data_IF_593922657156
#
_entry.id   IF_593922657156
#
_cell.length_a   1.000
_cell.length_b   1.000
_cell.length_c   1.000
_cell.angle_alpha   90.00
_cell.angle_beta   90.00
_cell.angle_gamma   90.00
#
_symmetry.space_group_name_H-M   'P 1'
#
loop_
_entity.id
_entity.type
_entity.pdbx_description
1 polymer ?
#
# COMPACT_ATOMS: atom_id res chain seq x y z
N UNK A 1 -21.93 1.06 -12.57
CA UNK A 1 -23.10 1.13 -13.27
C UNK A 1 -23.51 0.18 -12.91
N UNK A 2 -23.31 -1.15 -14.00
CA UNK A 2 -23.79 -2.66 -13.51
C UNK A 2 -24.26 -2.72 -11.91
N UNK A 3 -23.38 -2.73 -10.97
CA UNK A 3 -23.74 -3.20 -9.58
C UNK A 3 -25.14 -2.61 -9.15
N UNK A 4 -24.95 -0.73 -9.48
CA UNK A 4 -26.26 -0.44 -8.79
C UNK A 4 -27.80 -0.70 -10.13
N UNK A 5 -27.44 -0.83 -11.18
CA UNK A 5 -28.44 -1.57 -12.24
C UNK A 5 -29.09 -2.90 -11.43
N UNK A 6 -28.00 -3.95 -11.10
CA UNK A 6 -28.61 -5.04 -9.82
C UNK A 6 -29.18 -4.73 -8.86
N UNK A 7 -28.72 -3.52 -7.84
CA UNK A 7 -29.77 -3.50 -6.71
C UNK A 7 -30.87 -2.47 -7.25
N UNK A 8 -30.67 -1.98 -8.13
CA UNK A 8 -31.79 -1.38 -8.53
C UNK A 8 -32.76 -1.82 -9.01
N UNK A 9 -33.00 -3.22 -10.24
CA UNK A 9 -33.43 -4.09 -10.65
C UNK A 9 -34.19 -4.92 -9.33
N UNK A 10 -32.88 -5.61 -8.37
CA UNK A 10 -33.84 -6.33 -7.54
C UNK A 10 -34.77 -6.24 -6.33
N UNK A 11 -34.06 -4.68 -6.15
CA UNK A 11 -35.14 -3.97 -4.90
C UNK A 11 -36.42 -4.04 -5.67
N UNK A 12 -37.05 -3.24 -7.22
CA UNK A 12 -37.62 -3.38 -7.60
C UNK A 12 -38.59 -4.15 -8.69
N UNK A 13 -37.92 -5.63 -8.32
CA UNK A 13 -38.24 -6.82 -9.08
C UNK A 13 -38.90 -6.61 -10.63
N UNK A 14 -37.61 -5.71 -11.05
CA UNK A 14 -37.56 -5.60 -12.72
C UNK A 14 -37.06 -6.40 -13.14
N UNK A 15 -37.77 -7.16 -14.70
CA UNK A 15 -37.95 -8.16 -15.46
C UNK A 15 -36.49 -7.59 -16.18
N UNK A 16 -36.10 -6.46 -16.53
CA UNK A 16 -35.00 -5.63 -17.48
C UNK A 16 -35.08 -4.52 -17.37
N UNK A 17 -33.26 -4.20 -16.84
CA UNK A 17 -33.12 -2.35 -17.16
C UNK A 17 -32.27 -2.02 -17.95
N UNK A 18 -32.46 -1.00 -18.14
CA UNK A 18 -31.51 -0.04 -19.36
C UNK A 18 -30.32 0.36 -18.39
N UNK A 19 -29.14 0.31 -18.96
CA UNK A 19 -27.75 0.57 -18.20
C UNK A 19 -27.32 1.94 -19.10
N UNK A 20 -26.82 2.76 -18.74
CA UNK A 20 -26.62 3.99 -19.39
C UNK A 20 -24.98 4.38 -18.97
N UNK A 21 -23.91 4.68 -19.57
CA UNK A 21 -22.46 5.22 -18.88
C UNK A 21 -22.41 7.08 -20.28
N UNK A 22 -21.99 7.50 -19.87
CA UNK A 22 -21.96 8.45 -20.45
C UNK A 22 -20.40 9.02 -20.50
N UNK A 23 -19.10 9.00 -21.24
CA UNK A 23 -17.89 9.45 -21.09
C UNK A 23 -18.00 10.90 -21.57
N UNK A 24 -17.13 11.71 -21.44
CA UNK A 24 -17.11 12.95 -21.85
C UNK A 24 -15.70 12.99 -21.45
N UNK A 25 -15.03 13.81 -22.99
CA UNK A 25 -13.77 13.66 -22.99
C UNK A 25 -13.39 15.15 -22.61
N UNK A 26 -12.81 15.54 -21.47
CA UNK A 26 -12.74 16.49 -20.82
C UNK A 26 -11.71 18.12 -21.55
N UNK A 27 -10.72 17.72 -22.42
CA UNK A 27 -10.17 18.47 -23.36
C UNK A 27 -11.64 19.02 -24.57
N UNK A 28 -11.93 18.58 -25.31
CA UNK A 28 -12.82 18.48 -26.40
C UNK A 28 -13.94 18.83 -25.80
N UNK A 29 -14.63 18.15 -24.94
CA UNK A 29 -16.66 17.90 -24.39
C UNK A 29 -17.19 17.23 -25.21
N UNK A 30 -16.26 16.39 -26.05
CA UNK A 30 -17.22 14.96 -26.88
C UNK A 30 -17.60 14.30 -25.78
N UNK A 31 -18.79 14.03 -26.26
CA UNK A 31 -19.85 13.20 -25.31
C UNK A 31 -19.77 11.44 -26.16
N UNK A 32 -19.50 10.66 -25.54
CA UNK A 32 -19.75 9.23 -26.27
C UNK A 32 -20.76 8.54 -25.10
N UNK A 33 -21.85 7.85 -25.18
CA UNK A 33 -23.23 7.12 -24.39
C UNK A 33 -23.08 5.59 -25.20
N UNK A 34 -23.16 5.06 -24.05
CA UNK A 34 -23.15 3.72 -24.38
C UNK A 34 -24.28 3.06 -23.36
N UNK A 35 -25.40 2.33 -24.04
CA UNK A 35 -26.42 2.03 -23.43
C UNK A 35 -26.71 0.69 -23.97
N UNK A 36 -26.75 -0.39 -22.62
CA UNK A 36 -27.94 -1.45 -23.01
C UNK A 36 -28.87 -1.73 -21.97
N UNK A 37 -29.54 -2.66 -22.89
CA UNK A 37 -30.90 -3.32 -22.03
C UNK A 37 -30.54 -4.51 -21.54
N UNK A 38 -30.57 -4.85 -20.31
CA UNK A 38 -29.97 -6.31 -19.76
C UNK A 38 -31.37 -6.55 -19.16
N UNK A 39 -31.83 -8.09 -19.28
CA UNK A 39 -32.20 -9.07 -18.44
C UNK A 39 -31.89 -9.00 -17.27
N UNK A 40 -33.15 -9.24 -16.31
CA UNK A 40 -32.18 -9.43 -14.79
C UNK A 40 -31.70 -10.52 -14.70
N UNK A 41 -31.80 -11.78 -15.50
CA UNK A 41 -31.12 -12.96 -14.64
C UNK A 41 -29.25 -12.57 -15.55
N UNK A 42 -29.39 -11.76 -16.58
CA UNK A 42 -27.79 -11.02 -17.35
C UNK A 42 -27.15 -10.79 -16.37
N UNK A 43 -27.94 -9.13 -15.27
CA UNK A 43 -27.29 -9.11 -14.77
C UNK A 43 -27.43 -9.28 -13.20
N UNK A 44 -27.68 -10.18 -12.62
CA UNK A 44 -27.48 -10.91 -11.51
C UNK A 44 -26.52 -11.68 -11.96
N UNK A 45 -26.26 -12.81 -12.86
CA UNK A 45 -25.35 -13.56 -12.93
C UNK A 45 -24.09 -12.92 -13.43
N UNK A 46 -24.00 -11.74 -13.80
CA UNK A 46 -22.66 -11.18 -13.80
C UNK A 46 -22.46 -10.49 -12.42
N UNK A 47 -23.29 -9.82 -11.74
CA UNK A 47 -23.17 -9.81 -10.14
C UNK A 47 -22.69 -10.80 -9.01
N UNK A 48 -23.38 -11.74 -9.51
CA UNK A 48 -22.57 -13.26 -8.54
C UNK A 48 -21.09 -13.41 -9.03
N UNK A 49 -20.83 -13.67 -10.02
CA UNK A 49 -19.75 -13.77 -10.46
C UNK A 49 -18.73 -12.96 -9.82
N UNK A 50 -19.24 -11.54 -9.87
CA UNK A 50 -18.15 -10.24 -9.45
C UNK A 50 -17.99 -10.64 -7.92
N UNK A 51 -19.24 -10.97 -7.17
CA UNK A 51 -19.28 -11.04 -5.63
C UNK A 51 -17.98 -12.27 -5.95
N UNK A 52 -18.35 -13.51 -6.31
CA UNK A 52 -17.29 -14.69 -5.93
C UNK A 52 -16.27 -14.45 -6.22
N UNK A 53 -15.39 -13.52 -7.63
CA UNK A 53 -13.90 -13.18 -7.66
C UNK A 53 -13.98 -12.34 -6.25
N UNK A 54 -14.21 -11.62 -5.90
CA UNK A 54 -14.34 -10.45 -4.60
C UNK A 54 -13.97 -11.47 -3.10
N UNK A 55 -14.41 -12.45 -3.06
CA UNK A 55 -14.97 -12.94 -2.04
C UNK A 55 -13.61 -14.01 -1.55
N UNK A 56 -12.87 -14.15 -2.69
CA UNK A 56 -11.74 -15.17 -2.82
C UNK A 56 -10.54 -13.93 -2.05
N UNK A 57 -10.87 -12.61 -2.32
CA UNK A 57 -9.49 -11.42 -1.59
C UNK A 57 -9.98 -11.15 -0.24
N UNK A 58 -11.40 -11.16 -0.23
CA UNK A 58 -12.02 -11.22 1.28
C UNK A 58 -11.45 -11.94 2.49
N UNK A 59 -11.97 -13.59 2.07
CA UNK A 59 -11.38 -14.67 2.44
C UNK A 59 -9.73 -14.47 2.71
N UNK A 60 -9.14 -14.30 1.79
CA UNK A 60 -7.66 -14.54 1.85
C UNK A 60 -7.11 -13.09 3.18
N UNK A 61 -7.94 -11.87 3.24
CA UNK A 61 -7.63 -10.84 4.30
C UNK A 61 -7.92 -10.99 5.14
N UNK A 62 -8.90 -11.75 6.36
CA UNK A 62 -9.30 -12.53 6.93
C UNK A 62 -8.41 -13.09 7.50
N UNK A 63 -7.74 -14.17 6.85
CA UNK A 63 -6.81 -15.23 7.38
C UNK A 63 -5.60 -14.47 7.47
N UNK A 64 -5.42 -13.77 6.82
CA UNK A 64 -4.39 -12.65 6.70
C UNK A 64 -4.25 -12.03 7.98
N UNK A 65 -4.93 -11.03 8.06
CA UNK A 65 -5.29 -9.92 9.23
C UNK A 65 -5.45 -11.12 10.95
N UNK A 66 -5.77 -12.12 10.85
CA UNK A 66 -5.71 -13.28 11.91
C UNK A 66 -4.43 -13.38 12.24
N UNK A 67 -3.39 -13.96 11.27
CA UNK A 67 -1.72 -15.19 10.94
C UNK A 67 -1.10 -13.57 11.58
N UNK A 68 -1.32 -12.50 10.51
CA UNK A 68 -0.39 -11.43 10.99
C UNK A 68 -0.51 -11.25 12.86
N UNK A 69 -1.60 -10.21 13.10
CA UNK A 69 -2.15 -9.88 14.86
C UNK A 69 -1.52 -10.90 15.17
N UNK A 70 -1.78 -12.44 15.11
CA UNK A 70 -0.92 -13.58 16.12
C UNK A 70 0.69 -13.84 16.04
N UNK A 71 1.15 -13.39 15.06
CA UNK A 71 2.50 -13.26 14.98
C UNK A 71 3.24 -12.23 15.80
N UNK A 72 2.61 -10.91 15.08
CA UNK A 72 2.81 -9.62 16.13
C UNK A 72 2.63 -9.68 17.60
N UNK A 73 1.82 -10.35 18.31
CA UNK A 73 1.59 -10.52 19.32
C UNK A 73 2.79 -11.30 20.14
N UNK A 74 3.06 -12.34 19.65
CA UNK A 74 4.15 -12.90 20.04
C UNK A 74 5.56 -12.16 19.88
N UNK A 75 5.72 -11.46 19.19
CA UNK A 75 6.74 -10.51 19.09
C UNK A 75 7.63 -10.02 20.22
N UNK A 76 8.48 -10.12 20.25
CA UNK A 76 9.59 -9.62 21.11
C UNK A 76 10.89 -8.42 20.37
N UNK A 77 11.23 -7.92 21.30
CA UNK A 77 12.24 -6.56 20.53
C UNK A 77 13.61 -7.65 20.07
N UNK A 78 13.84 -7.39 19.23
CA UNK A 78 14.91 -8.11 18.21
C UNK A 78 16.62 -8.27 19.13
N UNK A 79 16.79 -7.58 20.20
CA UNK A 79 18.00 -7.30 20.73
C UNK A 79 17.58 -6.66 22.33
N UNK A 80 18.94 -7.09 23.08
CA UNK A 80 18.49 -6.62 24.25
C UNK A 80 19.37 -5.31 24.38
N UNK A 81 18.19 -4.56 25.14
CA UNK A 81 18.13 -2.64 24.85
C UNK A 81 19.41 -2.57 25.46
N UNK A 82 19.65 -1.40 24.88
CA UNK A 82 20.57 -0.09 24.85
C UNK A 82 20.65 0.40 26.00
N UNK A 83 20.84 1.17 26.54
CA UNK A 83 20.45 2.67 27.42
C UNK A 83 19.76 3.23 26.49
N UNK A 84 19.00 4.07 27.30
CA UNK A 84 17.89 5.18 26.47
C UNK A 84 16.96 4.28 25.88
N UNK A 85 16.89 3.28 25.09
CA UNK A 85 16.86 2.30 24.15
C UNK A 85 15.01 2.16 24.30
N UNK A 86 15.05 1.51 25.31
CA UNK A 86 13.45 1.29 26.10
C UNK A 86 13.01 2.09 26.18
N UNK A 87 13.01 3.34 26.91
CA UNK A 87 12.44 4.70 27.00
C UNK A 87 11.77 4.94 25.72
N UNK A 88 13.02 4.81 24.87
CA UNK A 88 12.57 4.97 23.39
C UNK A 88 11.56 4.43 22.42
N UNK A 89 11.48 3.58 22.79
CA UNK A 89 10.42 2.12 22.48
C UNK A 89 9.37 2.27 23.37
N UNK A 90 9.39 2.42 24.96
CA UNK A 90 7.56 2.83 25.11
C UNK A 90 7.40 3.99 24.88
N UNK A 91 8.28 5.35 24.49
CA UNK A 91 7.99 6.55 24.01
C UNK A 91 7.20 6.48 22.77
N UNK A 92 7.77 5.79 21.99
CA UNK A 92 6.94 5.48 20.54
C UNK A 92 5.43 4.81 20.96
N UNK A 93 5.61 3.75 21.74
CA UNK A 93 4.68 3.49 21.61
C UNK A 93 3.30 4.42 22.37
N UNK A 94 3.75 4.54 23.45
CA UNK A 94 2.26 5.63 24.02
C UNK A 94 2.30 6.77 23.35
N UNK A 95 3.41 7.35 22.53
CA UNK A 95 2.69 8.52 21.25
C UNK A 95 1.64 8.19 20.44
N UNK A 96 1.96 6.98 19.91
CA UNK A 96 0.85 6.12 19.16
C UNK A 96 -0.39 5.52 19.61
N UNK A 97 -0.75 5.32 21.44
CA UNK A 97 -1.68 4.82 22.13
C UNK A 97 -2.30 6.22 21.58
N UNK A 98 -1.49 7.37 22.54
CA UNK A 98 -2.43 8.81 22.74
C UNK A 98 -2.77 9.28 21.80
N UNK A 99 -2.16 8.85 20.06
CA UNK A 99 -2.32 9.74 18.85
C UNK A 99 -1.73 10.90 18.49
N UNK A 100 -0.18 11.32 19.59
CA UNK A 100 -0.15 12.35 19.95
C UNK A 100 1.54 12.37 18.54
N UNK A 101 1.97 13.29 18.44
CA UNK A 101 3.65 13.51 17.38
C UNK A 101 4.29 13.30 18.53
N UNK A 102 5.16 12.60 18.65
CA UNK A 102 6.57 12.49 18.66
C UNK A 102 8.04 13.22 17.99
N UNK A 103 9.04 13.68 18.90
CA UNK A 103 9.84 14.25 18.31
C UNK A 103 11.14 13.67 18.41
N UNK A 104 11.67 12.77 18.29
CA UNK A 104 12.88 12.43 18.90
C UNK A 104 14.55 12.45 18.54
N UNK A 105 15.26 13.00 19.19
CA UNK A 105 16.74 13.40 18.89
C UNK A 105 17.71 12.43 19.75
N UNK A 106 18.27 11.76 18.83
CA UNK A 106 19.25 10.65 19.64
C UNK A 106 20.78 10.45 18.82
N UNK A 107 21.26 10.31 19.57
CA UNK A 107 23.30 9.74 19.00
C UNK A 107 22.95 8.88 17.65
N UNK A 108 23.38 9.05 16.82
CA UNK A 108 23.94 7.34 15.75
C UNK A 108 23.95 6.43 16.63
N UNK A 109 23.63 5.19 15.42
CA UNK A 109 23.72 3.83 16.37
C UNK A 109 23.37 3.41 17.48
N UNK A 110 21.87 4.42 18.05
CA UNK A 110 21.60 4.23 19.52
C UNK A 110 20.06 3.01 19.10
N UNK A 111 19.85 2.31 17.52
CA UNK A 111 19.07 1.60 16.78
C UNK A 111 17.66 2.23 16.80
N UNK A 112 17.30 3.99 16.66
CA UNK A 112 16.65 4.86 16.17
C UNK A 112 15.52 3.68 15.46
N UNK A 113 15.48 3.20 14.46
CA UNK A 113 14.83 2.66 12.90
C UNK A 113 13.98 1.21 14.23
N UNK A 114 14.72 0.56 14.59
CA UNK A 114 14.06 -0.56 15.38
C UNK A 114 13.73 0.25 16.29
N UNK A 115 13.89 1.04 17.07
CA UNK A 115 13.17 1.43 18.17
C UNK A 115 11.87 2.16 17.99
N UNK A 116 11.73 2.59 16.77
CA UNK A 116 10.37 3.15 16.03
C UNK A 116 9.49 2.17 15.45
N UNK A 117 10.14 1.03 14.34
CA UNK A 117 9.66 0.54 13.58
C UNK A 117 8.62 -0.87 14.72
N UNK A 118 9.42 -1.27 15.74
CA UNK A 118 9.06 -2.60 16.53
C UNK A 118 7.86 -2.02 17.19
N UNK A 119 8.02 -0.99 18.21
CA UNK A 119 6.48 -0.19 18.16
C UNK A 119 5.42 -0.20 17.66
N UNK A 120 5.39 0.16 16.55
CA UNK A 120 4.75 0.74 15.24
C UNK A 120 4.26 -0.97 14.87
N UNK A 121 5.03 -1.72 14.21
CA UNK A 121 4.63 -2.94 14.23
C UNK A 121 3.74 -3.63 15.23
N UNK A 122 4.13 -3.14 16.69
CA UNK A 122 2.91 -3.83 17.72
C UNK A 122 1.47 -3.74 17.50
N UNK A 123 1.45 -1.95 17.38
CA UNK A 123 0.31 -1.18 17.36
C UNK A 123 -0.59 -1.88 16.62
N UNK A 124 -0.25 -2.50 14.94
CA UNK A 124 -0.72 -2.83 14.28
C UNK A 124 -1.64 -4.29 14.57
N UNK A 125 -0.06 -5.37 15.19
CA UNK A 125 -1.11 -6.50 15.76
C UNK A 125 -2.10 -6.50 17.17
N UNK A 126 -2.01 -5.61 17.60
CA UNK A 126 -2.97 -5.03 18.77
C UNK A 126 -3.98 -4.36 17.75
N UNK A 127 -4.66 -4.33 16.93
CA UNK A 127 -5.40 -3.43 16.21
C UNK A 127 -5.96 -1.91 16.51
N UNK A 128 -4.28 -1.58 17.00
CA UNK A 128 -4.29 0.06 17.30
C UNK A 128 -4.35 1.11 16.13
N UNK A 129 -4.05 0.23 15.46
CA UNK A 129 -3.31 1.01 14.08
C UNK A 129 -3.63 0.10 12.73
N UNK A 130 -3.81 0.86 11.68
CA UNK A 130 -4.21 -0.03 10.25
C UNK A 130 -2.65 0.21 9.23
N UNK A 131 -1.94 0.93 9.43
CA UNK A 131 -0.87 1.17 8.19
C UNK A 131 -0.02 1.66 8.89
N UNK A 132 1.42 1.40 8.65
CA UNK A 132 3.09 2.41 8.43
C UNK A 132 3.44 3.13 7.40
N UNK A 133 4.10 4.27 7.49
CA UNK A 133 4.07 4.66 6.49
C UNK A 133 5.17 5.25 6.96
N UNK A 134 6.35 4.45 6.72
CA UNK A 134 8.21 4.52 7.24
C UNK A 134 8.53 5.25 5.93
N UNK A 135 9.00 7.12 6.13
CA UNK A 135 9.03 7.90 5.33
C UNK A 135 10.25 8.59 5.17
N UNK A 136 11.13 8.75 4.22
CA UNK A 136 12.77 8.93 4.54
C UNK A 136 13.17 10.07 2.90
N UNK A 137 13.66 10.66 3.57
CA UNK A 137 14.37 11.23 2.49
C UNK A 137 15.57 11.06 1.15
N UNK A 138 15.94 9.82 2.16
CA UNK A 138 17.22 9.19 1.84
C UNK A 138 17.34 7.64 0.99
N UNK A 139 17.70 6.85 0.27
CA UNK A 139 17.74 5.78 -0.07
C UNK A 139 18.77 5.10 1.04
N UNK A 140 19.65 5.29 1.52
CA UNK A 140 20.11 4.71 2.73
C UNK A 140 19.31 4.22 3.70
N UNK A 141 18.45 5.33 4.08
CA UNK A 141 17.64 4.92 5.48
C UNK A 141 16.59 4.37 4.56
N UNK A 142 16.13 4.17 3.60
CA UNK A 142 15.25 2.95 3.14
C UNK A 142 15.60 1.28 3.59
N UNK A 143 16.58 1.32 3.09
CA UNK A 143 17.51 -0.07 3.59
C UNK A 143 17.29 -0.51 4.79
N UNK A 144 17.87 0.85 5.71
CA UNK A 144 17.78 0.60 7.16
C UNK A 144 16.30 0.17 7.45
N UNK A 145 15.40 0.88 7.32
CA UNK A 145 13.87 0.31 7.53
C UNK A 145 13.43 -0.35 7.05
N UNK A 146 14.07 -1.12 5.95
CA UNK A 146 13.66 -2.72 5.19
C UNK A 146 14.78 -3.80 5.95
N UNK A 147 15.40 -3.13 6.23
CA UNK A 147 16.54 -4.55 7.06
C UNK A 147 16.09 -4.60 8.97
N UNK A 148 15.26 -3.67 9.38
CA UNK A 148 14.77 -3.45 10.33
C UNK A 148 13.45 -4.42 10.67
N UNK A 149 12.48 -3.85 9.34
CA UNK A 149 11.41 -5.18 9.16
C UNK A 149 11.68 -6.39 8.56
N UNK A 150 12.77 -6.83 7.57
CA UNK A 150 13.04 -7.80 7.39
C UNK A 150 14.07 -8.46 8.59
N UNK A 151 14.08 -7.64 10.03
CA UNK A 151 14.86 -8.36 11.18
C UNK A 151 13.75 -9.00 12.15
N UNK A 152 12.51 -8.23 11.83
CA UNK A 152 11.54 -8.76 12.68
C UNK A 152 10.76 -9.95 12.27
N UNK A 153 10.53 -9.77 10.28
CA UNK A 153 10.23 -11.18 9.94
C UNK A 153 11.44 -12.67 10.33
N UNK A 154 12.51 -12.43 10.30
CA UNK A 154 13.24 -13.53 10.81
C UNK A 154 12.90 -13.86 12.17
N UNK A 155 12.40 -13.32 12.88
CA UNK A 155 11.68 -13.73 14.52
C UNK A 155 10.19 -14.25 14.12
N UNK A 156 10.20 -14.30 12.49
CA UNK A 156 8.35 -15.14 12.67
C UNK A 156 7.23 -14.36 12.42
N UNK A 157 7.53 -12.99 12.44
CA UNK A 157 6.77 -11.75 12.29
C UNK A 157 6.45 -12.09 10.57
N UNK A 158 4.87 -12.43 10.80
CA UNK A 158 4.05 -11.92 9.26
C UNK A 158 3.26 -10.86 9.19
N UNK A 159 4.13 -9.94 8.42
CA UNK A 159 4.06 -8.15 7.92
C UNK A 159 4.14 -8.08 7.04
N UNK A 160 3.00 -7.50 5.91
CA UNK A 160 3.43 -7.53 4.47
C UNK A 160 4.14 -5.78 4.49
N UNK A 161 4.88 -5.56 3.81
CA UNK A 161 5.94 -4.61 3.63
C UNK A 161 6.70 -4.46 2.15
N UNK A 162 6.07 -3.12 1.57
CA UNK A 162 6.84 -2.65 0.65
C UNK A 162 7.52 -1.88 0.48
N UNK A 163 8.55 -1.70 -0.48
CA UNK A 163 9.35 -0.55 -0.51
C UNK A 163 9.05 0.22 -1.86
N UNK A 164 8.49 1.32 -2.12
CA UNK A 164 8.29 2.14 -3.05
C UNK A 164 9.46 2.71 -3.70
N UNK A 165 9.39 2.35 -5.61
CA UNK A 165 10.36 3.16 -6.39
C UNK A 165 9.77 3.68 -7.54
N UNK A 166 10.33 5.08 -7.33
CA UNK A 166 10.33 6.31 -8.31
C UNK A 166 9.96 5.84 -9.81
N UNK A 167 8.93 5.93 -10.57
CA UNK A 167 8.19 5.63 -11.69
C UNK A 167 9.60 5.83 -12.73
N UNK A 168 10.74 6.88 -12.36
CA UNK A 168 11.37 6.70 -13.56
C UNK A 168 12.94 5.74 -13.36
N UNK A 169 12.23 5.27 -11.82
CA UNK A 169 13.58 4.24 -11.64
C UNK A 169 12.83 2.41 -12.17
N UNK A 170 11.71 2.63 -12.33
CA UNK A 170 11.13 1.32 -12.22
C UNK A 170 10.35 0.72 -13.58
N UNK A 171 9.98 2.17 -14.42
CA UNK A 171 9.46 1.86 -15.44
C UNK A 171 10.72 1.10 -16.83
N UNK A 172 9.69 0.05 -17.48
CA UNK A 172 10.94 -0.77 -18.18
C UNK A 172 11.02 0.26 -20.03
N UNK A 173 10.55 1.71 -20.04
CA UNK A 173 11.09 2.40 -20.66
C UNK A 173 12.08 3.32 -20.38
N UNK A 174 13.24 3.62 -20.53
CA UNK A 174 14.04 5.00 -20.60
C UNK A 174 13.55 5.77 -19.85
N UNK A 175 12.43 7.03 -21.24
CA UNK A 175 11.40 7.49 -20.78
C UNK A 175 9.83 7.09 -20.29
N UNK A 176 8.87 7.10 -19.17
CA UNK A 176 7.28 6.95 -19.08
C UNK A 176 6.77 7.26 -19.89
N UNK A 177 6.43 6.92 -21.02
CA UNK A 177 5.45 7.05 -21.80
C UNK A 177 4.00 5.82 -21.50
N UNK A 178 3.10 6.48 -20.91
CA UNK A 178 2.16 5.42 -20.58
C UNK A 178 1.08 5.98 -20.59
N UNK A 179 1.23 4.89 -22.48
CA UNK A 179 -0.33 4.63 -23.01
C UNK A 179 -0.19 3.94 -23.75
N UNK A 180 -1.23 3.15 -24.43
CA UNK A 180 -1.02 1.67 -25.27
C UNK A 180 -0.32 1.93 -26.29
N UNK A 181 -0.03 2.74 -26.61
CA UNK A 181 1.05 2.58 -28.19
C UNK A 181 2.59 2.96 -28.25
N UNK A 182 2.91 3.57 -26.43
CA UNK A 182 4.07 3.52 -26.72
C UNK A 182 4.63 2.59 -25.76
N UNK A 183 3.65 1.94 -24.72
CA UNK A 183 4.27 1.13 -23.75
C UNK A 183 3.58 -0.23 -23.87
N UNK A 184 3.52 -1.41 -24.15
CA UNK A 184 3.56 -2.25 -24.39
C UNK A 184 2.13 -3.30 -23.16
N UNK A 185 2.76 -2.58 -22.15
CA UNK A 185 2.08 -3.11 -20.61
C UNK A 185 0.94 -2.17 -20.24
N UNK A 186 1.28 -1.03 -20.89
CA UNK A 186 0.31 -0.35 -20.53
C UNK A 186 -1.31 -0.84 -21.25
N UNK A 187 -1.33 -1.43 -22.64
CA UNK A 187 -2.65 -2.04 -23.43
C UNK A 187 -2.69 -3.48 -21.93
N UNK A 188 -4.24 -3.28 -21.70
CA UNK A 188 -4.58 -4.57 -21.27
C UNK A 188 -4.18 -4.30 -19.33
N UNK A 189 -3.26 -3.10 -19.27
CA UNK A 189 -2.86 -3.42 -17.81
C UNK A 189 -4.05 -3.78 -16.87
N UNK A 190 -5.36 -3.02 -17.01
CA UNK A 190 -6.06 -2.93 -15.75
C UNK A 190 -7.20 -4.39 -15.81
N UNK A 191 -6.72 -5.20 -17.05
CA UNK A 191 -7.36 -6.26 -16.97
C UNK A 191 -6.74 -7.65 -16.79
N UNK A 192 -5.29 -7.12 -15.94
CA UNK A 192 -4.29 -8.48 -15.83
C UNK A 192 -3.43 -8.14 -13.98
N UNK A 193 -3.94 -6.62 -13.76
CA UNK A 193 -3.09 -5.95 -12.73
C UNK A 193 -3.77 -6.62 -11.35
N UNK A 194 -5.08 -7.36 -11.52
CA UNK A 194 -5.67 -7.78 -10.45
C UNK A 194 -4.93 -9.35 -10.11
N UNK A 195 -5.31 -9.72 -10.90
CA UNK A 195 -4.16 -11.51 -10.77
C UNK A 195 -2.91 -11.24 -10.21
N UNK A 196 -1.84 -10.64 -11.16
CA UNK A 196 -0.86 -10.26 -10.85
C UNK A 196 -0.90 -9.55 -9.33
N UNK A 197 -1.50 -9.11 -9.03
CA UNK A 197 -1.05 -8.30 -7.26
C UNK A 197 -1.85 -9.27 -6.47
N UNK A 198 -2.72 -10.43 -6.60
CA UNK A 198 -3.09 -11.23 -5.96
C UNK A 198 -1.89 -12.87 -5.52
N UNK A 199 -1.81 -13.05 -7.01
CA UNK A 199 -0.87 -13.86 -7.14
C UNK A 199 0.24 -13.30 -6.34
N UNK A 200 0.93 -12.00 -6.33
CA UNK A 200 2.07 -11.74 -5.47
C UNK A 200 2.15 -11.46 -3.96
N UNK A 201 0.87 -11.21 -3.47
CA UNK A 201 0.14 -11.22 -2.39
C UNK A 201 0.20 -12.39 -1.52
N UNK A 202 -0.53 -13.53 -2.15
CA UNK A 202 -0.76 -15.03 -1.43
C UNK A 202 1.01 -15.47 -1.48
N UNK A 203 2.25 -15.11 -1.91
CA UNK A 203 3.38 -15.89 -2.07
C UNK A 203 4.22 -14.85 -0.90
N UNK A 204 3.85 -13.35 -1.13
CA UNK A 204 5.58 -12.54 -0.28
C UNK A 204 4.77 -11.78 0.80
N UNK A 205 5.53 -12.02 1.44
CA UNK A 205 5.52 -10.59 2.70
C UNK A 205 5.92 -9.22 2.56
N UNK A 206 7.42 -9.80 1.97
CA UNK A 206 8.49 -8.63 2.15
C UNK A 206 8.26 -8.30 0.24
N UNK A 207 8.21 -7.26 -0.13
CA UNK A 207 8.03 -7.23 -1.31
C UNK A 207 9.20 -5.61 -1.80
N UNK A 208 9.76 -6.40 -2.49
CA UNK A 208 11.28 -5.62 -2.68
C UNK A 208 10.84 -4.97 -4.54
N UNK A 209 11.93 -4.00 -4.73
CA UNK A 209 11.39 -3.77 -6.45
C UNK A 209 11.72 -5.00 -7.53
N UNK A 210 12.55 -5.49 -7.33
CA UNK A 210 12.99 -7.04 -8.09
C UNK A 210 11.82 -8.01 -7.69
N UNK A 211 11.06 -8.10 -6.55
CA UNK A 211 10.13 -8.94 -6.84
C UNK A 211 9.20 -8.41 -7.57
N UNK A 212 8.97 -6.94 -7.37
CA UNK A 212 7.62 -6.22 -8.62
C UNK A 212 7.82 -6.35 -9.62
N UNK A 213 9.52 -6.68 -10.10
CA UNK A 213 9.40 -6.20 -11.24
C UNK A 213 9.28 -7.73 -12.10
N UNK A 214 9.74 -8.68 -11.43
CA UNK A 214 9.96 -10.08 -11.28
C UNK A 214 8.50 -10.94 -11.84
N UNK A 215 7.02 -9.94 -11.03
CA UNK A 215 5.62 -10.27 -11.03
C UNK A 215 5.29 -9.54 -12.38
N UNK A 216 5.47 -8.13 -11.94
CA UNK A 216 5.19 -6.99 -13.33
C UNK A 216 5.25 -8.47 -14.53
N UNK A 217 6.77 -8.74 -14.79
CA UNK A 217 7.16 -9.41 -16.30
C UNK A 217 6.19 -10.80 -16.22
N UNK A 218 6.09 -11.51 -15.97
CA UNK A 218 5.33 -12.75 -15.14
C UNK A 218 3.92 -12.40 -15.98
N UNK A 219 3.08 -11.45 -15.22
CA UNK A 219 1.60 -11.01 -15.50
C UNK A 219 1.99 -10.02 -16.84
N UNK A 220 2.72 -9.56 -16.83
CA UNK A 220 2.81 -8.56 -18.29
C UNK A 220 2.02 -7.31 -17.96
N UNK A 221 2.24 -6.90 -16.46
CA UNK A 221 1.58 -5.48 -16.20
C UNK A 221 2.85 -4.42 -15.79
N UNK A 222 2.17 -3.31 -16.01
CA UNK A 222 3.55 -2.04 -15.46
C UNK A 222 3.41 -2.29 -14.03
N UNK A 223 4.95 -2.26 -13.76
CA UNK A 223 5.56 -2.41 -12.15
C UNK A 223 5.05 -1.23 -11.56
N UNK A 224 5.10 -0.04 -11.85
CA UNK A 224 4.97 0.81 -10.87
C UNK A 224 3.37 1.15 -10.80
N UNK A 225 2.64 1.00 -11.54
CA UNK A 225 0.89 1.25 -11.35
C UNK A 225 1.03 -0.03 -10.16
N UNK A 226 1.56 -1.33 -10.71
CA UNK A 226 1.32 -2.90 -10.01
C UNK A 226 1.65 -2.48 -8.40
N UNK A 227 2.56 -1.71 -8.41
CA UNK A 227 3.46 -1.65 -6.76
C UNK A 227 2.40 -0.61 -6.02
N UNK A 228 2.17 -0.07 -6.71
CA UNK A 228 1.18 1.28 -6.08
C UNK A 228 -0.41 0.22 -5.91
N UNK A 229 -0.65 -0.42 -6.60
CA UNK A 229 -2.00 -1.44 -6.03
C UNK A 229 -1.43 -2.44 -5.18
N UNK A 230 -0.51 -2.88 -5.01
CA UNK A 230 0.10 -3.99 -4.22
C UNK A 230 0.00 -3.30 -2.71
N UNK A 231 0.48 -1.40 -3.22
CA UNK A 231 1.17 -1.28 -1.62
C UNK A 231 -0.54 -0.67 -1.05
N UNK A 232 -1.47 -0.65 -1.18
CA UNK A 232 -3.27 -0.73 -0.98
C UNK A 232 -3.24 -2.07 0.06
N UNK A 233 -2.12 -3.02 0.14
CA UNK A 233 -2.33 -4.30 0.46
C UNK A 233 -1.47 -4.33 1.94
N UNK A 234 -0.38 -3.85 1.77
CA UNK A 234 0.73 -4.28 2.60
C UNK A 234 0.22 -3.29 3.79
N UNK A 235 1.01 -3.81 4.93
CA UNK A 235 0.62 -3.28 6.29
C UNK A 235 1.81 -1.64 6.50
N UNK A 236 2.77 -2.18 6.20
CA UNK A 236 3.70 -1.10 5.91
C UNK A 236 4.50 -0.83 4.31
N UNK A 237 4.30 0.39 4.60
CA UNK A 237 4.90 1.24 2.90
C UNK A 237 5.87 2.09 3.41
N UNK A 238 7.24 1.81 2.84
CA UNK A 238 8.63 2.47 2.95
C UNK A 238 8.71 3.12 1.77
N UNK A 239 9.12 4.36 1.75
CA UNK A 239 8.99 5.39 0.43
C UNK A 239 9.33 6.71 1.42
N UNK A 240 9.52 7.77 -0.01
CA UNK A 240 9.97 8.93 0.15
C UNK A 240 8.83 9.79 0.95
N UNK A 241 9.22 10.96 1.61
CA UNK A 241 8.47 11.47 2.23
C UNK A 241 7.21 12.34 1.22
N UNK A 242 7.98 12.87 0.24
CA UNK A 242 6.83 13.39 -1.21
C UNK A 242 5.99 12.36 -1.30
N UNK A 243 5.30 10.94 -1.04
CA UNK A 243 4.71 10.41 -0.69
C UNK A 243 3.67 10.26 0.02
N UNK A 244 3.71 11.04 0.86
CA UNK A 244 2.37 11.67 1.72
C UNK A 244 2.26 13.43 2.20
N UNK A 245 3.40 14.19 2.01
CA UNK A 245 3.67 15.42 1.88
C UNK A 245 3.28 16.35 1.00
N UNK A 246 3.86 15.66 -0.15
CA UNK A 246 3.89 16.57 -1.42
C UNK A 246 2.33 16.40 -2.41
N UNK A 247 1.93 17.82 -3.10
CA UNK A 247 0.88 18.19 -2.83
C UNK A 247 0.61 17.49 -4.32
N UNK A 248 1.53 16.91 -5.42
CA UNK A 248 1.67 16.51 -6.30
C UNK A 248 2.29 14.57 -6.17
N UNK A 249 2.83 14.50 -5.51
CA UNK A 249 3.28 13.35 -5.31
C UNK A 249 2.90 12.40 -4.43
N UNK A 250 1.99 12.80 -3.72
CA UNK A 250 0.85 12.52 -2.42
C UNK A 250 0.24 11.28 -3.11
N UNK A 251 -0.09 9.97 -2.36
CA UNK A 251 -0.71 8.84 -2.48
C UNK A 251 -2.00 9.17 -2.35
N UNK A 252 -2.77 9.88 -2.63
CA UNK A 252 -4.13 10.66 -2.62
C UNK A 252 -5.31 9.29 -2.51
N UNK A 253 -4.37 8.05 -3.08
CA UNK A 253 -5.32 6.19 -2.61
C UNK A 253 -5.68 6.13 -1.04
N UNK A 254 -4.76 6.59 -0.59
CA UNK A 254 -4.46 6.40 0.85
C UNK A 254 -5.06 7.64 1.72
N UNK A 255 -4.98 8.88 1.53
CA UNK A 255 -5.86 9.90 2.03
C UNK A 255 -6.95 10.87 1.77
N UNK A 256 -7.81 9.88 0.68
CA UNK A 256 -8.88 10.37 0.29
C UNK A 256 -10.03 10.52 1.45
N UNK A 257 -10.13 9.37 2.13
CA UNK A 257 -11.04 8.86 3.50
C UNK A 257 -10.45 9.06 4.53
N UNK A 258 -11.29 9.07 5.43
CA UNK A 258 -10.68 8.58 7.20
C UNK A 258 -11.34 7.01 6.87
N UNK A 259 -10.18 6.80 7.91
CA UNK A 259 -10.24 5.22 8.62
C UNK A 259 -10.60 5.46 9.80
N UNK A 260 -11.40 3.93 10.41
CA UNK A 260 -11.46 4.32 11.53
C UNK A 260 -10.09 4.16 12.15
N UNK A 261 -8.94 3.86 11.87
CA UNK A 261 -7.55 3.19 12.49
C UNK A 261 -6.84 3.96 12.27
N UNK A 262 -6.47 4.71 12.77
CA UNK A 262 -4.97 6.06 12.22
C UNK A 262 -3.41 4.82 12.01
N UNK A 263 -3.44 5.88 10.75
CA UNK A 263 -1.99 5.74 10.21
C UNK A 263 -0.80 6.15 10.82
N UNK A 264 0.64 5.43 10.66
CA UNK A 264 1.40 5.81 11.58
C UNK A 264 2.69 6.07 10.71
N UNK A 265 3.05 7.05 10.34
CA UNK A 265 4.01 8.10 10.27
C UNK A 265 5.49 8.45 10.45
N UNK A 266 6.52 7.19 10.64
CA UNK A 266 7.67 7.05 11.11
C UNK A 266 8.31 7.95 10.05
N UNK A 267 9.22 9.53 10.53
CA UNK A 267 9.67 10.25 9.28
C UNK A 267 10.78 10.56 10.26
N UNK A 268 12.16 9.78 9.40
CA UNK A 268 13.36 9.63 9.54
C UNK A 268 13.87 10.93 8.81
N UNK A 269 14.54 11.75 9.75
CA UNK A 269 15.44 12.77 9.24
C UNK A 269 16.79 12.77 9.56
N UNK A 270 17.56 12.61 8.49
CA UNK A 270 19.08 12.61 8.84
C UNK A 270 19.73 14.64 8.65
N UNK A 271 19.94 15.33 9.73
CA UNK A 271 20.30 16.34 9.01
C UNK A 271 22.06 15.96 8.79
N UNK A 272 22.07 16.22 8.04
CA UNK A 272 23.68 16.75 7.17
C UNK A 272 23.80 17.87 8.10
N UNK A 273 24.73 17.96 9.15
CA UNK A 273 25.16 19.12 10.01
C UNK A 273 25.60 20.05 8.56
N UNK A 274 25.52 20.98 7.79
CA UNK A 274 26.42 21.89 6.90
C UNK A 274 28.18 21.42 7.56
N UNK A 275 28.78 21.95 6.90
CA UNK A 275 30.19 21.54 7.02
C UNK A 275 30.31 22.88 7.29
N UNK A 276 30.84 23.28 8.32
CA UNK A 276 30.96 24.59 8.96
C UNK A 276 32.14 24.78 7.86
N UNK A 277 31.97 25.70 6.54
CA UNK A 277 33.05 26.26 6.25
C UNK A 277 34.19 27.29 7.17
N UNK A 278 34.90 26.62 7.48
CA UNK A 278 36.40 27.38 8.11
C UNK A 278 36.42 28.51 6.99
N UNK A 279 36.00 29.81 7.17
CA UNK A 279 36.51 30.63 6.95
C UNK A 279 38.01 30.89 6.94
#
# INVERSE_FOLDING_TARGET
>A
AMCYGYIYAKKNKLKNIGIRMTYCHIPTEEVRIFEERISFRKIENWFLDLVQEYAKWAAWEIKWQEERNRTIRSLRFPFDYREGQQTLVKGVYQSILRKKRLYIEAPTGVGKTISTVFPAVKSIGEGITEKIFYLTAKTITRTVAQESFTLLAAQGMRLKFITLTAKEKICILDKPQCNPQACPRALGHFDRVNDAVYDLLTQEDSISRDMILSYAEKHNVCPFEMSLDVSTWCDAIIGDYNYAFDPTACLKRFFAQETENPYIFPVSYTHLRAHETKA
#
